data_IF_934425220833
#
_entry.id   IF_934425220833
#
_cell.length_a   1.000
_cell.length_b   1.000
_cell.length_c   1.000
_cell.angle_alpha   90.00
_cell.angle_beta   90.00
_cell.angle_gamma   90.00
#
_symmetry.space_group_name_H-M   'P 1'
#
loop_
_entity.id
_entity.type
_entity.pdbx_description
1 polymer ?
#
# COMPACT_ATOMS: atom_id res chain seq x y z
N UNK A 1 10.29 -11.92 13.56
CA UNK A 1 9.17 -10.67 13.86
C UNK A 1 8.53 -11.38 14.65
N UNK A 2 8.02 -10.68 15.74
CA UNK A 2 6.50 -10.81 16.49
C UNK A 2 5.86 -9.59 15.83
N UNK A 3 4.52 -9.62 15.33
CA UNK A 3 3.71 -8.23 15.15
C UNK A 3 2.80 -8.06 15.70
N UNK A 4 2.72 -8.73 17.25
CA UNK A 4 2.30 -8.81 17.95
C UNK A 4 1.93 -7.23 18.54
N UNK A 5 0.97 -6.23 18.70
CA UNK A 5 1.31 -4.63 19.36
C UNK A 5 1.76 -3.83 18.16
N UNK A 6 2.66 -4.47 16.83
CA UNK A 6 3.12 -3.40 16.22
C UNK A 6 2.03 -3.17 15.01
N UNK A 7 2.46 -1.78 14.79
CA UNK A 7 1.99 -1.07 13.87
C UNK A 7 2.54 -1.08 12.33
N UNK A 8 1.99 -1.93 11.38
CA UNK A 8 2.08 -2.01 9.95
C UNK A 8 1.55 -1.09 8.93
N UNK A 9 2.04 -0.18 8.08
CA UNK A 9 1.75 0.28 7.03
C UNK A 9 1.49 -0.76 5.59
N UNK A 10 0.55 -0.79 5.24
CA UNK A 10 0.63 -2.01 3.86
C UNK A 10 0.24 -1.14 2.36
N UNK A 11 1.02 -0.99 1.64
CA UNK A 11 0.50 -0.66 0.35
C UNK A 11 -0.43 -1.30 -0.76
N UNK A 12 -0.98 -1.31 -1.20
CA UNK A 12 -2.06 -1.92 -1.96
C UNK A 12 -2.84 -3.27 -0.67
N UNK A 13 -2.98 -2.41 0.06
CA UNK A 13 -3.67 -3.36 1.47
C UNK A 13 -4.93 -3.85 1.29
N UNK A 14 -5.45 -3.28 0.12
CA UNK A 14 -7.31 -3.25 -0.04
C UNK A 14 -7.67 -4.35 -0.80
N UNK A 15 -7.01 -5.05 -1.42
CA UNK A 15 -6.81 -6.15 -2.93
C UNK A 15 -5.98 -6.92 -2.61
N UNK A 16 -6.00 -8.39 -2.77
CA UNK A 16 -4.72 -9.30 -3.36
C UNK A 16 -3.84 -9.88 -2.16
N UNK A 17 -2.59 -10.16 -2.45
CA UNK A 17 -1.34 -10.21 -1.77
C UNK A 17 -1.74 -9.12 -0.44
N UNK A 18 -1.91 -7.56 -0.89
CA UNK A 18 -1.53 -6.48 0.68
C UNK A 18 -2.59 -6.81 1.55
N UNK A 19 -4.26 -6.99 0.71
CA UNK A 19 -4.95 -7.19 1.88
C UNK A 19 -4.99 -8.49 2.80
N UNK A 20 -4.45 -9.95 2.01
CA UNK A 20 -4.22 -11.40 3.05
C UNK A 20 -3.03 -10.66 3.82
N UNK A 21 -1.39 -9.75 3.84
CA UNK A 21 -0.87 -9.44 4.36
C UNK A 21 -1.86 -8.59 5.65
N UNK A 22 -2.46 -7.80 5.00
CA UNK A 22 -3.17 -6.80 6.37
C UNK A 22 -4.28 -7.85 7.17
N UNK A 23 -5.40 -8.94 6.77
CA UNK A 23 -5.40 -9.88 7.65
C UNK A 23 -4.42 -10.46 8.74
N UNK A 24 -3.16 -11.19 7.86
CA UNK A 24 -2.50 -11.53 9.16
C UNK A 24 -1.89 -10.95 9.77
N UNK A 25 -1.65 -9.55 9.72
CA UNK A 25 -0.99 -8.83 10.54
C UNK A 25 -2.15 -8.53 11.91
N UNK A 26 -3.18 -8.47 11.61
CA UNK A 26 -4.15 -7.61 12.28
C UNK A 26 -4.66 -9.01 13.15
N UNK A 27 -4.97 -10.57 12.54
CA UNK A 27 -4.91 -11.68 13.17
C UNK A 27 -3.94 -11.83 14.02
N UNK A 28 -2.92 -11.62 13.63
CA UNK A 28 -1.95 -11.69 14.64
C UNK A 28 -1.43 -11.04 16.04
N UNK A 29 -2.52 -9.85 16.18
CA UNK A 29 -3.06 -9.02 17.17
C UNK A 29 -2.07 -7.71 17.01
N UNK A 30 -1.30 -7.73 15.45
CA UNK A 30 -0.36 -6.53 14.96
C UNK A 30 -2.08 -4.84 14.46
N UNK A 31 -1.67 -4.19 14.15
CA UNK A 31 -2.20 -3.20 13.65
C UNK A 31 -2.03 -2.66 12.07
N UNK A 32 -2.85 -2.23 11.44
CA UNK A 32 -2.96 -2.25 10.44
C UNK A 32 -3.01 -0.79 9.41
N UNK A 33 -2.34 -0.10 8.71
CA UNK A 33 -2.91 1.34 8.08
C UNK A 33 -2.79 0.81 6.41
N UNK A 34 -3.98 0.58 6.28
CA UNK A 34 -4.14 0.18 4.40
C UNK A 34 -3.57 1.42 3.56
N UNK A 35 -2.97 1.82 2.80
CA UNK A 35 -2.45 2.59 1.83
C UNK A 35 -3.30 2.42 0.11
N UNK A 36 -3.90 2.50 -0.06
CA UNK A 36 -4.40 2.06 -1.53
C UNK A 36 -5.29 3.37 -1.91
N UNK A 37 -5.90 3.38 -3.09
CA UNK A 37 -6.84 4.07 -3.56
C UNK A 37 -7.97 3.59 -3.68
N UNK A 38 -8.00 2.65 -3.72
CA UNK A 38 -9.75 2.79 -3.87
C UNK A 38 -10.49 2.47 -2.29
N UNK A 39 -11.02 3.69 -2.26
CA UNK A 39 -11.61 4.11 -0.91
C UNK A 39 -12.70 2.91 -0.65
N UNK A 40 -13.44 2.41 -1.27
CA UNK A 40 -14.32 1.60 -0.97
C UNK A 40 -13.89 -0.01 -0.63
N UNK A 41 -13.08 -0.56 -1.19
CA UNK A 41 -12.18 -1.34 -0.81
C UNK A 41 -11.65 -1.60 0.20
N UNK A 42 -10.85 0.01 0.79
CA UNK A 42 -9.98 0.26 1.71
C UNK A 42 -11.15 0.46 3.43
N UNK A 43 -12.09 1.16 3.35
CA UNK A 43 -13.19 1.11 4.28
C UNK A 43 -14.18 -0.41 4.32
N UNK A 44 -13.80 -1.19 3.72
CA UNK A 44 -14.25 -2.35 3.69
C UNK A 44 -13.37 -3.19 4.29
N UNK A 45 -12.55 -3.09 4.60
CA UNK A 45 -10.99 -4.08 5.12
C UNK A 45 -11.60 -3.23 6.77
N UNK A 46 -11.54 -1.51 6.23
CA UNK A 46 -11.30 -1.16 8.16
C UNK A 46 -13.05 -1.83 9.00
N UNK A 47 -13.62 -2.15 8.22
CA UNK A 47 -15.22 -2.67 8.83
C UNK A 47 -15.08 -4.30 8.77
N UNK A 48 -13.95 -5.27 8.15
CA UNK A 48 -13.61 -6.50 8.45
C UNK A 48 -12.73 -6.60 9.76
N UNK A 49 -11.71 -5.86 9.78
CA UNK A 49 -10.71 -6.40 10.53
C UNK A 49 -11.09 -5.48 12.06
N UNK A 50 -11.88 -4.57 12.23
CA UNK A 50 -12.02 -3.33 13.17
C UNK A 50 -11.40 -2.17 13.26
N UNK A 51 -12.18 -1.24 13.20
CA UNK A 51 -11.11 0.20 14.04
C UNK A 51 -10.07 0.42 14.55
N UNK A 52 -10.15 -0.65 15.81
CA UNK A 52 -9.00 -0.59 16.67
C UNK A 52 -7.76 -1.25 16.00
N UNK A 53 -8.08 -2.10 15.08
CA UNK A 53 -6.75 -2.75 14.52
C UNK A 53 -6.57 -2.22 12.81
N UNK A 54 -7.37 -1.73 12.14
CA UNK A 54 -6.83 -1.29 10.98
C UNK A 54 -7.86 0.33 10.69
N UNK A 55 -6.72 0.99 10.16
CA UNK A 55 -7.10 2.41 9.94
C UNK A 55 -6.95 2.33 8.03
N UNK A 56 -7.79 3.01 7.47
CA UNK A 56 -7.48 3.41 6.07
C UNK A 56 -7.44 4.79 5.68
N UNK A 57 -6.25 4.93 4.64
CA UNK A 57 -6.15 6.42 4.05
C UNK A 57 -5.62 6.00 2.58
N UNK A 58 -6.56 7.04 1.59
CA UNK A 58 -6.13 7.16 0.29
C UNK A 58 -4.99 7.81 0.15
N UNK A 59 -4.68 6.66 -0.41
CA UNK A 59 -2.68 7.03 -0.76
C UNK A 59 -2.56 6.63 -2.20
N UNK A 60 -1.68 8.13 -3.12
CA UNK A 60 -1.22 7.36 -3.89
C UNK A 60 0.67 7.71 -3.94
N UNK A 61 1.21 6.33 -4.31
CA UNK A 61 2.08 5.60 -3.78
C UNK A 61 3.36 6.61 -4.56
N UNK A 62 3.06 7.08 -5.48
CA UNK A 62 3.97 8.08 -6.51
C UNK A 62 4.25 9.69 -5.86
N UNK A 63 2.91 9.91 -5.01
CA UNK A 63 2.94 11.32 -4.96
C UNK A 63 3.18 11.22 -3.44
N UNK A 64 4.10 12.10 -3.32
CA UNK A 64 5.05 12.10 -1.70
C UNK A 64 4.11 13.17 -0.80
N UNK A 65 3.23 14.01 -1.10
CA UNK A 65 2.24 15.17 -0.14
C UNK A 65 1.54 14.25 0.31
N UNK A 66 0.93 12.89 -0.82
CA UNK A 66 -0.36 11.56 -0.75
C UNK A 66 0.19 10.64 0.64
N UNK A 67 1.55 10.27 0.34
CA UNK A 67 2.03 9.68 0.85
C UNK A 67 2.55 10.02 2.65
N UNK A 68 2.95 11.20 2.67
CA UNK A 68 3.09 11.95 4.29
C UNK A 68 1.52 12.08 4.86
N UNK A 69 0.75 12.22 4.29
CA UNK A 69 -0.54 12.50 4.46
C UNK A 69 -0.88 10.97 5.21
N UNK A 70 -0.62 10.19 4.52
CA UNK A 70 -0.80 8.90 5.04
C UNK A 70 -0.04 8.41 5.82
N UNK A 71 0.52 8.83 6.16
CA UNK A 71 1.94 8.81 7.34
C UNK A 71 1.52 9.23 8.73
N UNK A 72 0.99 10.28 8.59
CA UNK A 72 0.58 11.16 9.28
C UNK A 72 -0.71 10.84 9.82
N UNK A 73 -1.33 10.39 9.11
CA UNK A 73 -3.01 9.44 9.67
C UNK A 73 -2.49 8.20 10.25
N UNK A 74 -1.39 7.46 10.00
CA UNK A 74 -0.91 6.61 10.59
C UNK A 74 -0.83 6.55 11.63
N UNK A 75 0.08 7.49 12.15
CA UNK A 75 1.01 8.17 13.49
C UNK A 75 -0.64 8.58 14.06
N UNK A 76 -1.06 9.38 13.97
CA UNK A 76 -2.35 9.88 14.68
C UNK A 76 -3.22 8.93 15.33
N UNK A 77 -3.74 7.35 14.39
CA UNK A 77 -4.40 6.42 14.86
C UNK A 77 -3.92 6.08 15.67
N UNK A 78 -2.64 5.30 15.51
CA UNK A 78 -1.87 4.28 15.74
C UNK A 78 -0.35 5.03 16.67
N UNK A 79 -0.16 5.70 17.19
CA UNK A 79 1.22 6.25 17.41
C UNK A 79 2.47 6.30 16.75
N UNK A 80 2.52 5.24 15.91
CA UNK A 80 4.13 4.74 15.53
C UNK A 80 3.79 3.78 13.97
N UNK A 81 4.72 4.15 13.16
CA UNK A 81 5.30 2.87 12.22
C UNK A 81 6.40 1.83 13.14
N UNK A 82 5.93 0.59 12.53
CA UNK A 82 6.94 -0.17 12.94
C UNK A 82 7.68 -1.22 11.42
N UNK A 83 6.23 -1.26 10.71
CA UNK A 83 6.70 -2.44 9.71
C UNK A 83 6.03 -1.73 8.39
N UNK A 84 6.63 -1.79 7.52
CA UNK A 84 6.59 -0.74 5.97
C UNK A 84 6.25 -2.59 5.04
N UNK A 85 5.09 -2.52 4.39
CA UNK A 85 5.11 -3.67 3.74
C UNK A 85 4.50 -3.09 2.15
N UNK A 86 5.28 -2.97 0.98
CA UNK A 86 4.90 -2.50 -0.46
C UNK A 86 4.19 -3.93 -1.08
N UNK A 87 2.98 -3.67 -1.52
CA UNK A 87 2.67 -4.31 -2.06
C UNK A 87 1.26 -3.63 -3.61
N UNK A 88 1.40 -2.65 -3.26
CA UNK A 88 1.36 -1.71 -4.56
C UNK A 88 1.75 -1.87 -5.71
N UNK A 89 0.93 -2.35 -6.48
CA UNK A 89 2.05 -2.08 -8.06
C UNK A 89 0.64 -2.68 -9.40
N UNK A 90 1.19 -2.85 -10.00
CA UNK A 90 0.80 -2.51 -11.53
C UNK A 90 1.23 -3.17 -12.30
N UNK A 91 0.66 -4.12 -13.54
CA UNK A 91 1.44 -5.46 -14.25
C UNK A 91 0.90 -5.08 -15.45
N UNK A 92 1.70 -5.21 -16.77
CA UNK A 92 1.34 -4.87 -17.97
C UNK A 92 2.18 -6.21 -18.64
N UNK A 93 1.26 -7.05 -19.23
CA UNK A 93 1.98 -8.13 -20.30
C UNK A 93 1.63 -7.82 -21.40
N UNK A 94 2.92 -7.06 -21.86
CA UNK A 94 3.07 -7.51 -23.74
C UNK A 94 4.54 -7.39 -23.86
N UNK A 95 4.18 -8.02 -25.43
CA UNK A 95 5.66 -8.18 -25.97
C UNK A 95 6.16 -6.65 -26.44
N UNK A 96 7.71 -6.65 -26.58
CA UNK A 96 8.60 -5.51 -26.75
C UNK A 96 8.04 -5.07 -28.01
N UNK A 97 7.93 -6.06 -28.80
CA UNK A 97 7.74 -5.59 -30.57
C UNK A 97 5.92 -6.18 -30.24
N UNK A 98 5.14 -5.80 -30.31
CA UNK A 98 3.32 -6.04 -30.74
C UNK A 98 3.56 -6.16 -32.51
N UNK A 99 1.78 -6.60 -32.28
CA UNK A 99 1.42 -6.30 -34.07
C UNK A 99 1.07 -4.97 -33.96
N UNK A 100 0.53 -4.40 -33.65
CA UNK A 100 0.72 -2.90 -33.74
C UNK A 100 1.74 -1.92 -33.13
N UNK A 101 3.16 -2.41 -32.89
CA UNK A 101 3.98 -1.60 -32.69
C UNK A 101 4.91 -2.02 -31.30
N UNK A 102 6.00 -0.97 -31.33
CA UNK A 102 6.43 -1.29 -29.83
C UNK A 102 5.79 -1.17 -28.47
N UNK A 103 6.32 -1.51 -27.87
CA UNK A 103 5.89 -1.48 -26.50
C UNK A 103 5.79 -0.01 -25.60
N UNK A 104 4.24 0.69 -25.60
CA UNK A 104 4.36 2.23 -25.03
C UNK A 104 5.16 2.55 -24.18
N UNK A 105 6.04 3.82 -24.01
CA UNK A 105 6.71 3.83 -23.01
C UNK A 105 6.30 4.58 -22.29
N UNK A 106 4.87 5.46 -22.36
CA UNK A 106 4.21 5.93 -21.53
C UNK A 106 3.80 5.09 -20.64
N UNK A 107 3.26 3.47 -20.50
CA UNK A 107 3.04 2.65 -19.58
C UNK A 107 3.97 2.19 -19.19
N UNK A 108 5.16 1.93 -19.82
CA UNK A 108 6.49 1.20 -19.36
C UNK A 108 6.38 2.20 -18.00
N UNK A 109 6.90 3.62 -18.36
CA UNK A 109 6.84 4.58 -16.95
C UNK A 109 6.15 4.30 -15.98
N UNK A 110 4.44 4.09 -16.52
CA UNK A 110 3.62 4.24 -15.17
C UNK A 110 3.94 2.88 -14.23
N UNK A 111 4.65 1.96 -14.72
CA UNK A 111 4.92 0.84 -14.35
C UNK A 111 5.70 0.64 -12.96
N UNK A 112 7.14 1.60 -13.80
CA UNK A 112 8.18 1.63 -13.29
C UNK A 112 7.98 2.97 -11.59
N UNK A 113 7.06 3.96 -12.33
CA UNK A 113 6.30 5.19 -11.33
C UNK A 113 5.88 4.29 -10.00
N UNK A 114 5.00 3.57 -10.64
CA UNK A 114 4.46 2.39 -9.25
C UNK A 114 4.88 1.72 -8.65
N UNK A 115 5.55 0.37 -9.29
CA UNK A 115 5.90 -0.32 -8.84
C UNK A 115 7.90 -0.15 -7.93
N UNK A 116 8.47 1.10 -8.71
CA UNK A 116 9.43 0.84 -8.06
C UNK A 116 9.92 2.21 -7.20
N UNK A 117 9.65 3.45 -8.06
CA UNK A 117 9.81 4.77 -7.37
C UNK A 117 8.86 4.80 -6.15
N UNK A 118 7.53 4.54 -6.35
CA UNK A 118 6.49 4.50 -5.43
C UNK A 118 6.74 3.36 -4.23
N UNK A 119 7.30 2.35 -4.24
CA UNK A 119 7.83 1.71 -3.08
C UNK A 119 9.13 2.30 -2.80
N UNK A 120 9.94 2.76 -3.04
CA UNK A 120 10.84 3.93 -2.42
C UNK A 120 10.48 4.50 -1.56
N UNK A 121 9.27 5.36 -2.31
CA UNK A 121 8.77 6.68 -1.78
C UNK A 121 8.01 6.19 -0.11
N UNK A 122 7.65 5.15 -0.07
CA UNK A 122 6.96 4.89 1.03
C UNK A 122 7.75 4.48 2.17
N UNK A 123 8.71 3.19 1.17
CA UNK A 123 10.05 2.97 2.01
C UNK A 123 10.67 4.12 3.03
N UNK A 124 11.03 5.30 2.33
CA UNK A 124 12.10 6.57 2.97
C UNK A 124 11.29 7.12 3.93
N UNK A 125 9.87 7.55 3.46
CA UNK A 125 9.03 8.27 4.59
C UNK A 125 8.61 7.52 5.75
N UNK A 126 8.39 5.83 5.60
CA UNK A 126 8.18 5.50 7.22
C UNK A 126 9.52 5.05 7.51
N UNK A 127 10.42 5.09 7.24
CA UNK A 127 11.86 5.20 7.68
C UNK A 127 11.98 6.28 8.79
#
# INVERSE_FOLDING_TARGET
MDVNGKVAVVTGGASGIGQAVARRIAGAGGKVVIFDLNEEAGNAMVAELGADHCVFANVNVVDEASVKSGIEAAVAGFGAIHVCVNCAGIGNAAKTLGKDGPFPLDLWNKVISINLTGSFNVLRLCA
#
